data_IF_597465635453
#
_entry.id   IF_597465635453
#
_cell.length_a   1.000
_cell.length_b   1.000
_cell.length_c   1.000
_cell.angle_alpha   90.00
_cell.angle_beta   90.00
_cell.angle_gamma   90.00
#
_symmetry.space_group_name_H-M   'P 1'
#
loop_
_entity.id
_entity.type
_entity.pdbx_description
1 polymer ?
#
# COMPACT_ATOMS: atom_id res chain seq x y z
N UNK A 1 -33.67 -15.60 -2.72
CA UNK A 1 -32.35 -15.14 -3.79
C UNK A 1 -30.70 -15.23 -2.54
N UNK A 2 -30.18 -16.33 -3.04
CA UNK A 2 -29.16 -16.55 -2.67
C UNK A 2 -28.03 -15.94 -3.85
N UNK A 3 -27.57 -14.59 -3.26
CA UNK A 3 -26.00 -14.32 -4.03
C UNK A 3 -24.67 -15.10 -3.40
N UNK A 4 -24.35 -16.17 -4.63
CA UNK A 4 -22.80 -16.77 -3.80
C UNK A 4 -22.16 -15.89 -4.23
N UNK A 5 -21.60 -14.37 -3.28
CA UNK A 5 -20.49 -13.88 -4.09
C UNK A 5 -19.31 -14.30 -2.63
N UNK A 6 -18.60 -15.44 -3.13
CA UNK A 6 -17.09 -15.73 -2.35
C UNK A 6 -16.53 -14.24 -2.39
N UNK A 7 -16.42 -13.01 -1.69
CA UNK A 7 -14.95 -12.44 -1.86
C UNK A 7 -14.07 -12.91 -0.94
N UNK A 8 -13.49 -13.75 -2.10
CA UNK A 8 -12.39 -14.43 -2.00
C UNK A 8 -11.47 -13.77 -2.85
N UNK A 9 -10.44 -12.47 -2.41
CA UNK A 9 -9.48 -11.88 -3.59
C UNK A 9 -7.92 -12.63 -2.85
N UNK A 10 -7.83 -13.02 -2.01
CA UNK A 10 -6.60 -13.68 -1.38
C UNK A 10 -6.37 -14.38 -2.47
N UNK A 11 -4.86 -13.93 -3.22
CA UNK A 11 -3.80 -14.30 -3.92
C UNK A 11 -2.94 -15.09 -2.98
N UNK A 12 -2.54 -16.41 -2.97
CA UNK A 12 -1.71 -16.71 -2.05
C UNK A 12 -0.35 -17.10 -3.10
N UNK A 13 0.49 -16.10 -2.58
CA UNK A 13 2.08 -15.53 -2.97
C UNK A 13 2.90 -17.28 -2.61
N UNK A 14 3.82 -17.51 -3.72
CA UNK A 14 4.46 -18.52 -2.99
C UNK A 14 5.42 -18.27 -2.30
N UNK A 15 5.84 -16.76 -2.78
CA UNK A 15 7.65 -16.45 -2.02
C UNK A 15 7.02 -15.13 -1.79
N UNK A 16 8.24 -14.10 -1.22
CA UNK A 16 7.93 -12.63 -0.99
C UNK A 16 8.38 -11.54 -2.44
N UNK A 17 9.26 -12.35 -3.04
CA UNK A 17 9.64 -11.67 -4.28
C UNK A 17 8.20 -11.67 -4.86
N UNK A 18 7.65 -12.68 -5.53
CA UNK A 18 6.52 -12.88 -6.18
C UNK A 18 5.46 -11.99 -5.56
N UNK A 19 5.14 -11.89 -4.17
CA UNK A 19 4.31 -11.02 -3.58
C UNK A 19 4.44 -9.89 -3.38
N UNK A 20 6.18 -9.28 -3.96
CA UNK A 20 6.72 -7.52 -4.00
C UNK A 20 6.29 -7.55 -5.54
N UNK A 21 6.76 -8.44 -6.47
CA UNK A 21 6.06 -8.18 -7.73
C UNK A 21 4.35 -8.09 -7.94
N UNK A 22 3.62 -8.61 -7.20
CA UNK A 22 2.23 -8.47 -7.76
C UNK A 22 1.57 -7.46 -7.15
N UNK A 23 2.12 -7.28 -5.84
CA UNK A 23 1.54 -5.91 -5.16
C UNK A 23 1.85 -5.01 -5.64
N UNK A 24 2.85 -4.32 -6.15
CA UNK A 24 3.87 -3.21 -7.18
C UNK A 24 2.63 -2.95 -8.27
N UNK A 25 2.39 -4.47 -9.25
CA UNK A 25 1.52 -4.36 -10.19
C UNK A 25 0.15 -3.77 -10.04
N UNK A 26 -0.26 -4.41 -8.47
CA UNK A 26 -1.60 -3.93 -8.35
C UNK A 26 -1.82 -2.36 -7.97
N UNK A 27 -0.87 -1.95 -7.47
CA UNK A 27 -0.71 -0.42 -7.09
C UNK A 27 -0.25 0.12 -8.49
N UNK A 28 0.52 -0.11 -9.03
CA UNK A 28 0.73 0.48 -10.88
C UNK A 28 -0.76 0.40 -11.27
N UNK A 29 -1.63 -0.30 -11.07
CA UNK A 29 -3.29 -0.42 -11.80
C UNK A 29 -4.01 0.35 -10.87
N UNK A 30 -4.33 0.29 -9.48
CA UNK A 30 -4.91 1.17 -8.45
C UNK A 30 -4.85 2.32 -9.03
N UNK A 31 -3.64 3.12 -9.27
CA UNK A 31 -3.16 4.49 -9.20
C UNK A 31 -3.39 4.90 -10.77
N UNK A 32 -3.03 4.00 -11.80
CA UNK A 32 -3.10 4.68 -12.90
C UNK A 32 -4.19 4.34 -14.08
N UNK A 33 -4.99 3.42 -13.69
CA UNK A 33 -6.19 2.63 -14.57
C UNK A 33 -6.94 2.27 -13.65
N UNK A 34 -7.26 2.14 -12.59
CA UNK A 34 -8.37 2.00 -11.90
C UNK A 34 -9.83 3.06 -11.87
N UNK A 35 -10.57 3.01 -12.16
CA UNK A 35 -11.77 4.19 -12.65
C UNK A 35 -12.21 4.29 -11.04
N UNK A 36 -12.61 5.10 -10.53
CA UNK A 36 -13.03 5.14 -9.45
C UNK A 36 -14.18 6.12 -8.99
N UNK A 37 -16.00 5.62 -8.75
CA UNK A 37 -16.65 6.73 -8.86
C UNK A 37 -16.85 7.92 -8.10
N UNK A 38 -16.20 7.52 -7.42
CA UNK A 38 -15.55 9.01 -5.98
C UNK A 38 -15.24 9.80 -6.73
N UNK A 39 -14.31 9.54 -8.05
CA UNK A 39 -14.02 10.12 -8.26
C UNK A 39 -13.79 10.52 -10.15
N UNK A 40 -15.21 10.83 -10.01
CA UNK A 40 -15.87 10.75 -11.58
C UNK A 40 -15.28 9.95 -12.51
N UNK A 41 -15.09 8.24 -11.97
CA UNK A 41 -14.41 7.56 -12.91
C UNK A 41 -13.06 7.67 -13.56
N UNK A 42 -12.72 8.77 -12.70
CA UNK A 42 -10.74 9.38 -12.56
C UNK A 42 -10.07 8.36 -12.44
N UNK A 43 -8.87 7.97 -12.63
CA UNK A 43 -7.90 7.28 -12.02
C UNK A 43 -7.39 7.92 -10.81
N UNK A 44 -7.12 7.56 -9.93
CA UNK A 44 -6.60 8.13 -8.05
C UNK A 44 -5.50 8.98 -8.76
N UNK A 45 -4.66 8.77 -9.56
CA UNK A 45 -3.28 9.41 -10.16
C UNK A 45 -3.66 10.48 -10.60
N UNK A 46 -4.36 10.41 -11.48
CA UNK A 46 -4.88 11.49 -11.99
C UNK A 46 -5.25 12.94 -11.75
N UNK A 47 -5.94 12.55 -9.86
CA UNK A 47 -6.85 13.28 -9.58
C UNK A 47 -5.65 14.07 -9.03
N UNK A 48 -4.58 13.06 -7.83
CA UNK A 48 -3.43 13.55 -7.19
C UNK A 48 -2.86 14.60 -7.84
N UNK A 49 -2.48 14.09 -9.21
CA UNK A 49 -1.48 15.04 -10.09
C UNK A 49 -2.58 16.33 -10.25
N UNK A 50 -3.52 16.43 -10.70
CA UNK A 50 -4.07 17.70 -10.86
C UNK A 50 -4.49 18.51 -9.40
N UNK A 51 -4.37 17.80 -8.44
CA UNK A 51 -4.42 18.83 -6.68
C UNK A 51 -3.12 18.98 -6.95
N UNK A 52 -1.98 18.74 -6.99
CA UNK A 52 -0.83 18.87 -6.51
C UNK A 52 0.05 20.22 -8.05
N UNK A 53 -0.57 20.03 -8.88
CA UNK A 53 -0.62 21.20 -10.05
C UNK A 53 -1.45 22.39 -9.16
N UNK A 54 -1.65 22.57 -8.59
CA UNK A 54 -2.79 23.34 -7.97
C UNK A 54 -2.36 23.79 -6.46
N UNK A 55 -3.22 24.70 -6.02
CA UNK A 55 -3.53 25.10 -4.72
C UNK A 55 -2.19 24.11 -3.68
N UNK A 56 -2.17 22.92 -3.25
CA UNK A 56 -1.25 22.40 -2.62
C UNK A 56 -0.15 22.04 -2.98
N UNK A 57 0.56 22.62 -3.89
CA UNK A 57 1.58 21.61 -4.59
C UNK A 57 2.92 21.71 -3.95
N UNK A 58 3.13 22.91 -3.19
CA UNK A 58 4.10 22.88 -2.32
C UNK A 58 4.33 21.93 -0.82
N UNK A 59 3.29 21.83 -0.32
CA UNK A 59 3.03 21.46 0.66
C UNK A 59 2.88 19.78 0.25
N UNK A 60 2.39 19.58 -1.17
CA UNK A 60 2.16 18.09 -1.19
C UNK A 60 3.47 17.09 -1.35
N UNK A 61 4.48 18.52 -2.20
CA UNK A 61 5.88 17.80 -2.25
C UNK A 61 6.64 17.76 -0.66
N UNK A 62 6.88 18.49 -0.14
CA UNK A 62 7.32 18.51 1.22
C UNK A 62 6.96 16.91 2.41
N UNK A 63 5.77 16.23 2.24
CA UNK A 63 4.90 15.42 2.60
C UNK A 63 5.14 14.01 1.96
N UNK A 64 5.15 14.03 0.51
CA UNK A 64 6.04 12.84 -0.53
C UNK A 64 7.77 12.97 0.60
N UNK A 65 8.95 13.91 -0.20
CA UNK A 65 9.58 13.96 0.17
C UNK A 65 10.19 13.58 1.47
N UNK A 66 9.08 13.75 2.78
CA UNK A 66 9.32 13.33 4.24
C UNK A 66 8.81 11.79 4.47
N UNK A 67 8.22 11.24 3.89
CA UNK A 67 7.84 9.90 4.04
C UNK A 67 8.96 8.82 2.89
N UNK A 68 9.83 9.96 2.46
CA UNK A 68 10.46 8.88 1.16
C UNK A 68 12.03 9.04 1.55
N UNK A 69 12.07 10.24 2.38
CA UNK A 69 13.09 10.28 3.72
C UNK A 69 13.16 8.89 4.78
N UNK A 70 11.48 9.14 5.87
CA UNK A 70 11.53 8.11 6.25
C UNK A 70 11.41 6.97 5.60
N UNK A 71 10.59 6.73 4.79
CA UNK A 71 11.18 4.92 4.15
C UNK A 71 12.58 4.52 4.28
N UNK A 72 13.62 5.28 3.38
CA UNK A 72 14.76 5.33 3.53
C UNK A 72 15.23 4.48 4.60
N UNK A 73 14.89 5.41 5.93
CA UNK A 73 15.19 4.96 6.87
C UNK A 73 15.05 3.42 7.57
N UNK A 74 14.01 3.59 6.94
CA UNK A 74 13.43 1.99 7.45
C UNK A 74 14.14 1.01 7.01
N UNK A 75 15.35 1.14 6.02
CA UNK A 75 16.23 -0.26 5.78
C UNK A 75 17.39 -0.21 6.45
N UNK A 76 17.19 0.75 7.65
CA UNK A 76 18.13 0.97 8.54
C UNK A 76 17.69 0.65 9.95
N UNK A 77 16.84 0.06 10.10
CA UNK A 77 15.98 0.11 11.83
C UNK A 77 16.97 -1.42 12.21
N UNK A 78 17.44 -1.47 13.63
CA UNK A 78 17.61 -2.79 13.79
C UNK A 78 16.89 -3.19 14.39
N UNK A 79 16.95 -4.63 13.84
CA UNK A 79 15.77 -5.31 14.28
C UNK A 79 15.89 -5.74 15.55
N UNK A 80 14.87 -5.03 16.30
CA UNK A 80 14.25 -5.04 17.53
C UNK A 80 14.68 -6.22 18.34
N UNK A 81 14.92 -7.21 18.89
CA UNK A 81 14.79 -8.24 19.87
C UNK A 81 13.69 -8.50 19.80
N UNK A 82 12.45 -9.67 19.29
CA UNK A 82 11.16 -10.23 19.67
C UNK A 82 11.89 -10.70 21.13
N UNK A 83 10.37 -10.44 22.22
CA UNK A 83 10.79 -11.17 22.98
C UNK A 83 9.98 -12.32 23.12
N UNK A 84 11.07 -13.47 23.46
CA UNK A 84 10.44 -14.76 24.14
C UNK A 84 9.34 -14.52 24.82
N UNK A 85 8.33 -15.24 23.78
CA UNK A 85 7.04 -15.68 24.32
C UNK A 85 7.04 -16.76 25.09
N UNK A 86 7.37 -16.96 26.41
CA UNK A 86 7.54 -18.11 27.58
C UNK A 86 6.51 -19.08 27.19
N UNK A 87 6.90 -19.94 27.10
CA UNK A 87 5.68 -21.23 26.73
C UNK A 87 5.81 -21.43 27.84
N UNK A 88 3.80 -21.24 28.56
CA UNK A 88 4.06 -21.78 30.00
C UNK A 88 3.51 -22.99 29.69
N UNK A 89 4.29 -24.18 29.77
CA UNK A 89 4.34 -25.45 30.31
C UNK A 89 2.82 -25.83 31.13
N UNK A 90 2.01 -26.87 30.68
CA UNK A 90 0.80 -27.01 30.85
C UNK A 90 1.14 -28.33 31.80
N UNK A 91 0.52 -28.47 32.98
CA UNK A 91 0.82 -29.69 33.73
C UNK A 91 -0.77 -30.21 33.29
#
# INVERSE_FOLDING_TARGET
MQCPAPLTYLKGYSDGHEAKAGIARWIEFYNFQRPHQALENRAPMAVWRAGVTGAFGEEAVDMTLLASEKLGQRCALPTSPQPRQQQATVA
#
